data_IF_527762601922
#
_entry.id   IF_527762601922
#
_cell.length_a   1.000
_cell.length_b   1.000
_cell.length_c   1.000
_cell.angle_alpha   90.00
_cell.angle_beta   90.00
_cell.angle_gamma   90.00
#
_symmetry.space_group_name_H-M   'P 1'
#
loop_
_entity.id
_entity.type
_entity.pdbx_description
1 polymer ?
#
# COMPACT_ATOMS: atom_id res chain seq x y z
N UNK A 1 29.30 -8.75 7.06
CA UNK A 1 28.17 -8.54 6.22
C UNK A 1 27.50 -9.80 6.91
N UNK A 2 26.01 -9.16 7.47
CA UNK A 2 25.56 -10.76 8.29
C UNK A 2 24.47 -11.54 6.91
N UNK A 3 24.60 -12.62 6.88
CA UNK A 3 23.79 -13.50 5.75
C UNK A 3 22.46 -13.19 6.26
N UNK A 4 21.96 -12.89 5.35
CA UNK A 4 20.52 -12.67 5.54
C UNK A 4 19.61 -14.59 5.71
N UNK A 5 18.59 -14.41 6.39
CA UNK A 5 18.10 -15.34 6.39
C UNK A 5 17.21 -15.79 5.32
N UNK A 6 17.28 -16.60 5.14
CA UNK A 6 16.79 -17.10 3.59
C UNK A 6 15.65 -17.89 3.78
N UNK A 7 14.84 -17.40 5.01
CA UNK A 7 13.55 -18.14 5.63
C UNK A 7 12.40 -17.43 5.95
N UNK A 8 12.97 -15.74 6.35
CA UNK A 8 12.21 -15.15 6.19
C UNK A 8 11.62 -14.35 5.29
N UNK A 9 10.26 -14.72 5.29
CA UNK A 9 8.83 -13.87 3.90
C UNK A 9 8.80 -12.72 4.21
N UNK A 10 8.85 -12.07 3.12
CA UNK A 10 8.59 -10.29 3.16
C UNK A 10 7.54 -10.16 2.04
N UNK A 11 6.55 -9.39 2.37
CA UNK A 11 5.33 -9.00 1.67
C UNK A 11 5.96 -7.61 1.59
N UNK A 12 5.52 -7.40 0.28
CA UNK A 12 5.53 -5.53 0.20
C UNK A 12 3.71 -5.01 -0.35
N UNK A 13 3.27 -4.69 0.44
CA UNK A 13 1.73 -4.48 -0.11
C UNK A 13 2.11 -2.89 -0.30
N UNK A 14 1.08 -2.58 -1.37
CA UNK A 14 1.39 -0.79 -1.82
C UNK A 14 -0.11 -0.48 -2.12
N UNK A 15 -0.77 1.15 -1.81
CA UNK A 15 -1.72 1.81 -3.18
C UNK A 15 -0.78 2.65 -3.83
N UNK A 16 -1.09 2.78 -4.80
CA UNK A 16 -0.63 4.01 -5.93
C UNK A 16 -2.00 4.37 -7.05
N UNK A 17 -2.07 5.83 -7.22
CA UNK A 17 -2.58 6.10 -7.67
C UNK A 17 -2.37 6.90 -8.91
N UNK A 18 -1.17 7.30 -9.54
CA UNK A 18 -0.29 8.00 -10.67
C UNK A 18 0.96 6.76 -10.57
N UNK A 19 1.50 5.70 -9.85
CA UNK A 19 2.35 5.16 -10.38
C UNK A 19 3.69 5.07 -9.44
N UNK A 20 3.91 6.28 -8.71
CA UNK A 20 5.02 6.81 -8.06
C UNK A 20 5.24 5.82 -6.88
N UNK A 21 4.28 5.51 -5.97
CA UNK A 21 4.35 4.39 -4.69
C UNK A 21 4.50 2.61 -5.46
N UNK A 22 3.89 2.39 -6.64
CA UNK A 22 4.25 1.91 -7.44
C UNK A 22 5.89 1.39 -7.49
N UNK A 23 6.18 2.10 -8.18
CA UNK A 23 7.77 2.47 -8.46
C UNK A 23 8.46 1.84 -7.19
N UNK A 24 8.20 2.44 -6.24
CA UNK A 24 8.98 2.33 -5.21
C UNK A 24 8.67 0.94 -4.72
N UNK A 25 7.78 0.66 -4.68
CA UNK A 25 7.29 -1.18 -3.63
C UNK A 25 7.91 -2.26 -4.73
N UNK A 26 8.08 -2.10 -5.91
CA UNK A 26 8.74 -2.85 -7.07
C UNK A 26 10.33 -2.84 -6.70
N UNK A 27 11.06 -1.14 -6.44
CA UNK A 27 12.32 -1.42 -6.43
C UNK A 27 12.47 -2.32 -4.87
N UNK A 28 11.52 -2.11 -3.82
CA UNK A 28 11.57 -2.50 -2.86
C UNK A 28 11.81 -3.90 -2.42
N UNK A 29 10.94 -4.57 -3.21
CA UNK A 29 10.57 -5.64 -3.74
C UNK A 29 11.57 -6.87 -4.12
N UNK A 30 11.95 -6.06 -5.52
CA UNK A 30 13.12 -6.63 -6.18
C UNK A 30 14.46 -6.78 -5.40
N UNK A 31 14.63 -5.70 -4.49
CA UNK A 31 16.05 -5.26 -3.63
C UNK A 31 15.59 -6.81 -2.18
N UNK A 32 14.88 -6.94 -2.12
CA UNK A 32 14.22 -7.46 -0.68
C UNK A 32 14.20 -9.07 -1.48
N UNK A 33 13.94 -9.49 -2.39
CA UNK A 33 13.34 -10.78 -2.87
C UNK A 33 11.85 -11.24 -1.95
N UNK A 34 11.02 -9.71 -2.29
CA UNK A 34 10.31 -10.36 -1.72
C UNK A 34 8.32 -10.20 -2.79
N UNK A 35 7.99 -10.99 -1.42
CA UNK A 35 6.23 -10.68 -2.41
C UNK A 35 5.91 -9.55 -2.46
N UNK A 36 5.19 -9.35 -3.71
CA UNK A 36 4.31 -7.71 -3.87
C UNK A 36 3.11 -7.57 -4.01
N UNK A 37 2.11 -6.86 -3.02
CA UNK A 37 0.77 -6.83 -3.48
C UNK A 37 0.35 -5.38 -3.30
N UNK A 38 -0.64 -5.51 -4.61
CA UNK A 38 -1.15 -4.23 -4.66
C UNK A 38 -2.26 -4.09 -4.49
N UNK A 39 -2.92 -3.61 -3.19
CA UNK A 39 -4.08 -3.03 -2.91
C UNK A 39 -4.93 -1.94 -3.43
N UNK A 40 -6.02 -2.54 -4.65
CA UNK A 40 -7.04 -1.93 -5.37
C UNK A 40 -7.89 -1.07 -4.66
N UNK A 41 -8.11 0.78 -4.41
CA UNK A 41 -9.26 0.83 -4.26
C UNK A 41 -9.99 1.15 -5.14
N UNK A 42 -11.46 0.33 -5.04
CA UNK A 42 -12.56 0.18 -5.70
C UNK A 42 -13.69 1.84 -6.04
N UNK A 43 -13.10 2.66 -4.98
CA UNK A 43 -13.32 4.02 -5.30
C UNK A 43 -12.60 4.40 -6.30
N UNK A 44 -12.72 5.08 -7.58
CA UNK A 44 -12.12 5.88 -8.53
C UNK A 44 -11.46 7.08 -7.98
N UNK A 45 -10.36 7.13 -8.13
CA UNK A 45 -9.71 8.59 -7.63
C UNK A 45 -9.28 9.37 -8.86
N UNK A 46 -9.19 9.43 -10.00
CA UNK A 46 -8.98 9.83 -10.71
C UNK A 46 -9.41 11.25 -11.13
N UNK A 47 -8.35 12.11 -11.93
CA UNK A 47 -8.77 13.42 -12.16
C UNK A 47 -8.60 14.56 -11.03
N UNK A 48 -9.17 15.67 -11.22
CA UNK A 48 -8.85 16.35 -10.31
C UNK A 48 -9.98 17.06 -9.27
N UNK A 49 -11.38 16.27 -9.43
CA UNK A 49 -12.40 15.99 -8.35
C UNK A 49 -11.66 15.04 -7.41
N UNK A 50 -11.22 13.67 -8.58
CA UNK A 50 -10.92 12.66 -7.34
C UNK A 50 -9.49 13.15 -6.71
N UNK A 51 -8.93 14.14 -7.19
CA UNK A 51 -7.55 14.23 -6.27
C UNK A 51 -8.19 15.01 -5.24
N UNK A 52 -9.12 15.79 -5.23
CA UNK A 52 -9.57 16.65 -4.37
C UNK A 52 -10.26 15.66 -2.82
N UNK A 53 -11.51 14.96 -3.74
CA UNK A 53 -12.27 13.73 -2.97
C UNK A 53 -11.17 13.27 -1.89
N UNK A 54 -9.83 12.27 -2.88
CA UNK A 54 -8.88 12.01 -1.83
C UNK A 54 -8.37 12.50 -1.06
N UNK A 55 -8.16 14.07 -0.99
CA UNK A 55 -7.09 14.92 0.37
C UNK A 55 -8.35 15.10 0.91
N UNK A 56 -9.34 15.38 0.90
CA UNK A 56 -10.58 15.13 1.67
C UNK A 56 -10.62 14.02 2.64
N UNK A 57 -11.49 12.80 1.99
CA UNK A 57 -11.39 11.72 2.73
C UNK A 57 -10.20 11.45 3.56
N UNK A 58 -9.03 11.71 2.91
CA UNK A 58 -7.37 10.77 3.77
C UNK A 58 -7.46 12.10 5.04
N UNK A 59 -8.10 13.08 4.96
CA UNK A 59 -7.87 14.09 6.41
C UNK A 59 -8.94 14.03 7.23
N UNK A 60 -9.90 13.62 6.40
CA UNK A 60 -11.54 13.03 7.41
C UNK A 60 -11.38 11.80 8.47
N UNK A 61 -10.52 10.84 7.57
CA UNK A 61 -10.27 9.49 8.21
C UNK A 61 -10.73 8.80 7.76
N UNK A 62 -11.42 8.52 6.26
CA UNK A 62 -12.17 7.98 6.29
C UNK A 62 -11.64 6.61 5.72
N UNK A 63 -12.71 5.38 5.63
CA UNK A 63 -11.99 3.92 4.82
C UNK A 63 -12.90 4.20 3.77
N UNK A 64 -12.45 3.23 2.58
CA UNK A 64 -13.08 2.87 1.47
C UNK A 64 -13.20 1.21 1.10
N UNK A 65 -13.86 0.51 0.08
CA UNK A 65 -13.64 -0.42 -0.17
C UNK A 65 -12.51 -0.60 -0.97
N UNK A 66 -11.51 -2.13 -0.68
CA UNK A 66 -10.20 -2.83 -1.22
C UNK A 66 -10.59 -4.23 -1.66
N UNK A 67 -9.94 -4.34 -2.64
CA UNK A 67 -8.97 -5.80 -2.63
C UNK A 67 -7.60 -5.62 -2.68
N UNK A 68 -7.05 -6.97 -2.58
CA UNK A 68 -5.83 -7.52 -2.68
C UNK A 68 -5.45 -9.05 -2.41
N UNK A 69 -4.28 -9.07 -2.54
CA UNK A 69 -4.20 -11.24 -3.07
C UNK A 69 -3.95 -11.83 -2.21
N UNK A 70 -2.74 -11.13 -1.72
CA UNK A 70 -1.64 -11.80 -0.39
C UNK A 70 -2.30 -11.08 1.17
N UNK A 71 -2.50 -13.03 1.70
CA UNK A 71 -2.76 -12.66 3.09
C UNK A 71 -1.34 -12.25 3.83
N UNK A 72 -1.56 -10.54 4.43
CA UNK A 72 -0.41 -10.49 5.17
C UNK A 72 0.04 -11.39 6.70
N UNK A 73 -0.63 -12.26 7.31
CA UNK A 73 -0.29 -13.10 7.99
C UNK A 73 0.21 -13.92 7.73
N UNK A 74 0.44 -14.11 6.88
CA UNK A 74 1.16 -15.47 5.58
C UNK A 74 2.97 -15.58 6.03
N UNK A 75 2.89 -13.95 6.32
CA UNK A 75 4.81 -13.50 5.79
C UNK A 75 5.27 -13.15 7.22
N UNK A 76 6.09 -12.82 7.75
CA UNK A 76 7.13 -12.70 9.02
C UNK A 76 7.33 -10.81 9.17
N UNK A 77 7.56 -10.47 7.43
CA UNK A 77 7.56 -8.65 7.65
C UNK A 77 6.23 -8.30 6.35
N UNK A 78 6.02 -7.13 6.96
CA UNK A 78 4.86 -6.85 5.99
C UNK A 78 5.46 -5.06 5.66
N UNK A 79 5.88 -4.88 4.77
CA UNK A 79 6.58 -3.52 4.12
C UNK A 79 4.73 -3.06 3.47
N UNK A 80 4.65 -1.76 3.91
CA UNK A 80 3.57 -1.03 3.58
C UNK A 80 3.80 0.02 2.78
N UNK A 81 3.45 0.31 1.57
CA UNK A 81 4.02 1.34 0.57
C UNK A 81 2.33 3.04 0.36
N UNK A 82 2.53 3.95 1.07
CA UNK A 82 1.27 4.76 0.58
C UNK A 82 1.72 5.85 -0.17
N UNK A 83 0.93 6.36 -1.13
CA UNK A 83 1.19 7.70 -1.18
C UNK A 83 0.88 9.14 -0.04
N UNK A 84 1.60 9.88 0.56
CA UNK A 84 1.36 10.91 1.51
C UNK A 84 -0.30 11.48 0.89
N UNK A 85 -1.47 12.11 1.34
CA UNK A 85 -2.09 12.82 0.96
C UNK A 85 -2.87 13.60 2.07
N UNK A 86 -2.17 14.89 2.00
CA UNK A 86 -2.31 15.87 3.09
C UNK A 86 -2.03 15.16 4.38
N UNK A 87 -1.02 14.95 4.60
CA UNK A 87 0.09 14.39 5.62
C UNK A 87 -0.74 13.11 6.35
N UNK A 88 -1.08 12.24 5.76
CA UNK A 88 -1.48 11.31 5.90
C UNK A 88 -1.45 10.01 4.98
N UNK A 89 -1.68 8.78 5.33
CA UNK A 89 -2.54 7.38 4.89
C UNK A 89 -3.31 7.71 3.54
N UNK A 90 -3.56 7.06 2.96
CA UNK A 90 -4.70 7.18 1.93
C UNK A 90 -5.63 6.16 2.67
N UNK A 91 -6.96 6.45 2.05
CA UNK A 91 -8.16 5.43 2.72
C UNK A 91 -7.70 3.66 2.61
N UNK A 92 -7.51 3.59 1.20
CA UNK A 92 -7.20 2.43 1.29
C UNK A 92 -6.11 2.14 1.69
N UNK A 93 -4.59 2.50 1.94
CA UNK A 93 -4.07 2.15 2.97
C UNK A 93 -4.21 1.86 4.51
N UNK A 94 -5.64 2.81 4.98
CA UNK A 94 -6.03 2.47 6.18
C UNK A 94 -6.92 1.30 6.29
N UNK A 95 -8.01 1.23 5.18
CA UNK A 95 -8.83 0.11 5.04
C UNK A 95 -8.05 -1.21 5.67
N UNK A 96 -6.91 -1.43 4.57
CA UNK A 96 -5.68 -2.50 5.01
C UNK A 96 -5.35 -2.97 6.45
N UNK A 97 -4.82 -1.80 6.90
CA UNK A 97 -4.67 -1.82 8.57
C UNK A 97 -5.38 -2.04 9.17
N UNK A 98 -6.76 -1.70 9.03
CA UNK A 98 -7.86 -2.16 9.89
C UNK A 98 -8.38 -3.46 9.95
N UNK A 99 -8.03 -3.89 8.67
CA UNK A 99 -8.21 -5.52 8.39
C UNK A 99 -8.07 -6.41 8.48
N UNK A 100 -6.10 -5.93 9.23
CA UNK A 100 -5.35 -6.81 9.60
C UNK A 100 -4.67 -6.72 10.82
#
# INVERSE_FOLDING_TARGET
MKKRDDSMKILVAFYSRDGHTKRAAEIIADTLNADIDKIEDKKSRKGIIGFLIAGYDATCGKTTDINFSKNPADYDVVILGSPVWNGRVTPAVRTYLLKN
#
